data_IF_788127217062
#
_entry.id   IF_788127217062
#
_cell.length_a   1.000
_cell.length_b   1.000
_cell.length_c   1.000
_cell.angle_alpha   90.00
_cell.angle_beta   90.00
_cell.angle_gamma   90.00
#
_symmetry.space_group_name_H-M   'P 1'
#
loop_
_entity.id
_entity.type
_entity.pdbx_description
1 polymer ?
#
# COMPACT_ATOMS: atom_id res chain seq x y z
N UNK A 1 -7.67 -1.52 10.26
CA UNK A 1 -7.32 -0.63 8.84
C UNK A 1 -8.77 0.16 8.81
N UNK A 2 -9.80 -0.08 9.05
CA UNK A 2 -10.22 1.42 8.75
C UNK A 2 -10.24 2.47 10.33
N UNK A 3 -9.46 2.33 10.94
CA UNK A 3 -8.85 2.84 11.86
C UNK A 3 -7.76 3.65 11.49
N UNK A 4 -7.10 2.90 10.70
CA UNK A 4 -5.76 3.66 9.85
C UNK A 4 -6.27 4.71 8.81
N UNK A 5 -7.09 4.54 8.10
CA UNK A 5 -7.55 5.18 7.50
C UNK A 5 -8.62 6.77 7.58
N UNK A 6 -9.17 6.05 8.77
CA UNK A 6 -9.51 7.37 9.62
C UNK A 6 -8.45 8.71 9.40
N UNK A 7 -7.03 8.30 10.06
CA UNK A 7 -6.14 9.07 10.83
C UNK A 7 -5.93 10.14 9.81
N UNK A 8 -5.46 9.21 8.34
CA UNK A 8 -4.91 9.22 6.92
C UNK A 8 -5.94 10.50 6.67
N UNK A 9 -7.21 10.22 6.54
CA UNK A 9 -8.62 11.46 6.03
C UNK A 9 -8.33 12.34 7.14
N UNK A 10 -8.10 12.26 8.65
CA UNK A 10 -8.22 13.58 9.46
C UNK A 10 -6.52 14.13 9.37
N UNK A 11 -5.84 13.80 8.32
CA UNK A 11 -4.30 14.60 8.47
C UNK A 11 -3.14 14.26 9.75
N UNK A 12 -4.09 13.60 11.07
CA UNK A 12 -3.12 12.66 11.40
C UNK A 12 -1.73 11.99 11.65
N UNK A 13 -1.99 11.47 10.44
CA UNK A 13 -0.68 10.68 9.89
C UNK A 13 -0.70 10.91 8.79
N UNK A 14 0.88 10.90 8.32
CA UNK A 14 1.07 10.46 6.98
C UNK A 14 0.82 8.92 6.24
N UNK A 15 1.58 7.91 7.17
CA UNK A 15 1.85 6.59 6.78
C UNK A 15 0.63 5.82 8.36
N UNK A 16 -0.07 5.50 8.08
CA UNK A 16 -0.62 4.20 9.18
C UNK A 16 -0.14 2.65 8.76
N UNK A 17 -0.13 1.86 10.07
CA UNK A 17 0.24 0.64 9.66
C UNK A 17 -0.73 -0.37 10.82
N UNK A 18 -1.17 -1.12 9.53
CA UNK A 18 -1.82 -2.77 10.61
C UNK A 18 -1.48 -3.61 10.13
N UNK A 19 -0.66 -4.74 10.89
CA UNK A 19 -0.08 -5.79 10.58
C UNK A 19 -1.24 -6.77 10.61
N UNK A 20 -1.99 -7.01 11.48
CA UNK A 20 -3.14 -8.06 11.53
C UNK A 20 -3.91 -7.47 10.44
N UNK A 21 -4.25 -6.41 9.57
CA UNK A 21 -5.08 -6.30 8.35
C UNK A 21 -4.59 -7.17 7.20
N UNK A 22 -5.14 -6.82 5.91
CA UNK A 22 -4.60 -7.27 4.52
C UNK A 22 -5.37 -8.01 3.99
N UNK A 23 -6.75 -8.86 4.45
CA UNK A 23 -6.77 -9.94 3.94
C UNK A 23 -7.70 -9.88 2.94
N UNK A 24 -7.07 -10.05 1.79
CA UNK A 24 -7.66 -9.75 0.32
C UNK A 24 -8.91 -10.31 -0.06
N UNK A 25 -8.85 -11.85 0.34
CA UNK A 25 -9.61 -12.70 -0.28
C UNK A 25 -11.31 -12.86 0.08
N UNK A 26 -11.42 -12.17 1.16
CA UNK A 26 -12.80 -11.96 1.25
C UNK A 26 -13.70 -11.25 0.46
N UNK A 27 -14.44 -11.87 0.21
CA UNK A 27 -15.94 -11.52 -0.57
C UNK A 27 -17.10 -10.85 0.04
N UNK A 28 -18.03 -10.29 -0.96
CA UNK A 28 -18.98 -9.24 -0.06
C UNK A 28 -19.90 -10.35 0.74
N UNK A 29 -20.08 -11.59 0.11
CA UNK A 29 -20.93 -12.88 0.83
C UNK A 29 -20.85 -13.75 1.21
N UNK A 30 -19.38 -13.50 1.26
CA UNK A 30 -18.29 -15.57 1.23
C UNK A 30 -17.12 -15.26 1.72
N UNK A 31 -16.45 -16.29 2.55
CA UNK A 31 -15.26 -16.29 3.35
C UNK A 31 -14.17 -17.13 1.85
N UNK A 32 -12.95 -16.65 2.10
CA UNK A 32 -12.26 -17.42 0.89
C UNK A 32 -10.74 -17.37 1.53
N UNK A 33 -9.66 -18.05 0.81
CA UNK A 33 -8.07 -17.90 1.56
C UNK A 33 -8.04 -17.77 2.56
N UNK A 34 -8.91 -17.90 3.65
CA UNK A 34 -8.28 -17.42 5.03
C UNK A 34 -8.93 -15.98 5.33
N UNK A 35 -9.36 -15.16 4.51
CA UNK A 35 -9.97 -14.17 5.13
C UNK A 35 -11.35 -14.09 5.21
N UNK A 36 -11.93 -13.79 6.41
CA UNK A 36 -13.81 -13.56 6.35
C UNK A 36 -14.33 -12.09 6.32
N UNK A 37 -13.62 -11.01 6.35
CA UNK A 37 -13.94 -9.67 6.39
C UNK A 37 -12.86 -9.15 5.37
N UNK A 38 -12.99 -8.83 4.34
CA UNK A 38 -12.15 -7.74 3.54
C UNK A 38 -12.04 -6.50 4.03
N UNK A 39 -10.73 -6.01 5.27
CA UNK A 39 -10.70 -5.27 6.02
C UNK A 39 -10.30 -3.84 5.03
N UNK A 40 -9.90 -4.22 3.38
CA UNK A 40 -9.19 -3.58 2.68
C UNK A 40 -10.10 -3.05 2.21
N UNK A 41 -11.07 -3.41 1.88
CA UNK A 41 -12.62 -2.98 0.86
C UNK A 41 -13.44 -2.13 1.99
N UNK A 42 -13.11 -2.27 2.94
CA UNK A 42 -13.69 -1.38 4.16
C UNK A 42 -12.85 0.22 4.49
N UNK A 43 -11.34 -0.36 4.53
CA UNK A 43 -10.59 0.67 4.64
C UNK A 43 -10.84 1.87 3.39
N UNK A 44 -10.65 1.20 2.00
CA UNK A 44 -10.62 2.09 0.80
C UNK A 44 -11.87 3.16 1.12
N UNK A 45 -13.10 2.11 1.25
CA UNK A 45 -14.20 2.93 1.55
C UNK A 45 -14.20 4.35 2.48
N UNK A 46 -13.50 3.88 3.93
CA UNK A 46 -13.49 5.29 4.33
C UNK A 46 -12.74 5.96 3.63
N UNK A 47 -11.42 5.99 3.23
CA UNK A 47 -10.61 6.64 1.91
C UNK A 47 -11.53 7.63 1.04
N UNK A 48 -12.47 7.13 0.99
CA UNK A 48 -13.31 7.46 -0.20
C UNK A 48 -14.06 8.20 -0.08
N UNK A 49 -14.35 8.66 1.51
CA UNK A 49 -15.02 10.13 1.36
C UNK A 49 -13.91 11.02 1.28
N UNK A 50 -12.94 11.05 1.37
CA UNK A 50 -12.24 12.61 1.12
C UNK A 50 -11.31 12.79 0.02
N UNK A 51 -10.53 11.53 -0.45
CA UNK A 51 -10.09 11.16 -1.55
C UNK A 51 -10.94 10.81 -2.69
N UNK A 52 -10.43 11.24 -3.71
CA UNK A 52 -11.15 11.16 -5.05
C UNK A 52 -11.07 9.64 -5.35
N UNK A 53 -9.79 9.52 -5.50
CA UNK A 53 -8.83 7.98 -6.50
C UNK A 53 -8.08 7.89 -5.30
N UNK A 54 -8.27 6.62 -5.05
CA UNK A 54 -7.16 6.00 -4.33
C UNK A 54 -6.84 4.65 -4.43
N UNK A 55 -5.73 4.55 -5.04
CA UNK A 55 -4.62 3.20 -4.85
C UNK A 55 -4.41 2.07 -4.28
N UNK A 56 -4.59 1.01 -4.59
CA UNK A 56 -4.63 -0.30 -3.98
C UNK A 56 -3.38 -1.13 -4.73
N UNK A 57 -2.66 -1.45 -4.27
CA UNK A 57 -1.48 -1.99 -4.46
C UNK A 57 -1.13 -3.55 -3.27
N UNK A 58 -1.04 -4.89 -4.16
CA UNK A 58 -0.69 -5.87 -3.50
C UNK A 58 0.46 -6.51 -3.90
N UNK A 59 1.08 -6.90 -3.07
CA UNK A 59 2.65 -7.45 -3.49
C UNK A 59 2.93 -8.85 -2.24
N UNK A 60 1.08 -9.40 -2.31
CA UNK A 60 0.88 -11.00 -1.88
C UNK A 60 1.44 -11.94 -2.79
N UNK A 61 1.71 -12.80 -2.67
CA UNK A 61 1.94 -13.61 -3.77
C UNK A 61 0.87 -14.34 -4.81
N UNK A 62 -0.44 -14.14 -4.16
CA UNK A 62 -1.50 -14.19 -4.32
C UNK A 62 -2.14 -13.16 -5.20
N UNK A 63 -3.18 -13.55 -5.75
CA UNK A 63 -3.93 -12.27 -6.77
C UNK A 63 -5.04 -11.80 -5.69
N UNK A 64 -4.70 -10.56 -5.55
CA UNK A 64 -5.77 -9.64 -4.63
C UNK A 64 -7.67 -9.56 -4.78
N UNK A 65 -7.94 -10.69 -5.16
CA UNK A 65 -9.14 -10.88 -5.95
C UNK A 65 -10.62 -10.17 -5.28
N UNK A 66 -10.24 -10.60 -3.89
CA UNK A 66 -11.45 -9.64 -3.24
C UNK A 66 -11.68 -8.41 -3.19
N UNK A 67 -10.55 -7.78 -3.59
CA UNK A 67 -10.09 -6.01 -3.31
C UNK A 67 -10.73 -5.83 -4.56
N UNK A 68 -9.98 -6.84 -5.49
CA UNK A 68 -10.45 -6.10 -7.52
C UNK A 68 -11.54 -6.22 -7.53
N UNK A 69 -12.25 -7.45 -7.03
CA UNK A 69 -13.79 -7.90 -7.26
C UNK A 69 -14.61 -6.49 -6.52
N UNK A 70 -14.48 -6.03 -5.73
CA UNK A 70 -15.16 -4.86 -4.60
C UNK A 70 -14.88 -3.65 -5.61
N UNK A 71 -14.22 -3.79 -6.53
CA UNK A 71 -13.83 -2.30 -7.47
C UNK A 71 -13.92 -2.20 -8.68
N UNK A 72 -14.07 -3.55 -9.06
CA UNK A 72 -14.07 -3.82 -10.50
C UNK A 72 -15.00 -3.07 -11.61
N UNK A 73 -15.92 -2.10 -11.45
CA UNK A 73 -16.56 -0.93 -12.19
C UNK A 73 -16.48 -0.32 -11.92
N UNK A 74 -15.72 1.00 -10.96
CA UNK A 74 -15.12 1.73 -11.05
C UNK A 74 -14.25 2.32 -10.70
N UNK A 75 -13.63 3.86 -11.49
CA UNK A 75 -12.71 5.01 -11.64
C UNK A 75 -12.02 5.24 -10.32
N UNK A 76 -12.87 5.06 -8.98
CA UNK A 76 -12.67 5.71 -7.91
C UNK A 76 -11.57 4.38 -7.06
N UNK A 77 -11.25 3.91 -7.23
CA UNK A 77 -10.06 2.94 -6.90
C UNK A 77 -9.55 1.85 -7.97
N UNK A 78 -8.63 2.30 -8.03
CA UNK A 78 -7.28 1.52 -9.45
C UNK A 78 -6.70 0.34 -8.81
N UNK A 79 -6.90 -0.99 -8.88
CA UNK A 79 -6.29 -1.97 -8.04
C UNK A 79 -4.84 -2.64 -8.98
N UNK A 80 -4.42 -2.67 -8.46
CA UNK A 80 -2.52 -3.23 -8.84
C UNK A 80 -2.06 -4.28 -8.05
N UNK A 81 -2.35 -5.59 -8.41
CA UNK A 81 -1.60 -6.67 -8.15
C UNK A 81 -0.28 -7.66 -8.87
N UNK A 82 0.59 -7.69 -8.17
CA UNK A 82 1.62 -8.63 -8.40
C UNK A 82 1.64 -10.00 -7.75
N UNK A 83 1.56 -11.24 -8.65
CA UNK A 83 0.89 -12.47 -8.33
C UNK A 83 1.36 -13.49 -9.28
N UNK A 84 1.57 -14.31 -8.54
CA UNK A 84 2.32 -15.90 -9.35
C UNK A 84 0.56 -16.08 -10.07
N UNK A 85 0.62 -16.94 -11.06
CA UNK A 85 -0.55 -17.07 -11.86
C UNK A 85 0.05 -18.15 -12.74
N UNK A 86 -0.91 -19.09 -13.18
CA UNK A 86 -1.34 -20.72 -13.68
C UNK A 86 -1.25 -21.36 -12.59
N UNK A 87 -2.19 -22.55 -12.72
CA UNK A 87 -2.35 -23.74 -11.71
C UNK A 87 -2.59 -23.23 -9.80
N UNK A 88 -2.22 -21.66 -9.62
CA UNK A 88 -2.42 -21.27 -8.32
C UNK A 88 -3.79 -21.04 -8.10
N UNK A 89 -3.55 -20.51 -6.85
CA UNK A 89 -4.85 -19.91 -6.03
C UNK A 89 -5.09 -18.23 -5.91
N UNK A 90 -5.62 -17.64 -6.40
CA UNK A 90 -7.15 -17.84 -6.12
C UNK A 90 -7.63 -18.38 -7.95
N UNK A 91 -6.74 -18.53 -9.00
CA UNK A 91 -7.25 -18.49 -10.37
C UNK A 91 -7.79 -17.44 -10.80
N UNK A 92 -7.77 -16.51 -10.99
CA UNK A 92 -8.15 -15.17 -11.72
C UNK A 92 -6.49 -14.10 -11.15
N UNK A 93 -6.58 -12.91 -12.02
CA UNK A 93 -5.41 -12.07 -12.14
C UNK A 93 -4.73 -12.38 -13.47
N UNK A 94 -5.41 -12.64 -14.61
CA UNK A 94 -4.69 -12.79 -15.99
C UNK A 94 -4.44 -11.45 -16.49
N UNK A 95 -3.73 -10.99 -16.99
CA UNK A 95 -3.15 -9.69 -17.70
C UNK A 95 -4.44 -8.83 -18.30
N UNK A 96 -5.62 -9.88 -18.74
CA UNK A 96 -6.26 -9.24 -19.38
C UNK A 96 -7.79 -9.45 -18.58
N UNK A 97 -7.76 -9.39 -17.31
CA UNK A 97 -8.67 -9.06 -16.55
C UNK A 97 -8.32 -7.17 -16.10
N UNK A 98 -8.62 -6.61 -16.84
CA UNK A 98 -8.28 -5.06 -16.79
C UNK A 98 -9.65 -4.45 -16.25
N UNK A 99 -10.66 -4.37 -15.51
CA UNK A 99 -12.01 -4.04 -14.96
C UNK A 99 -12.84 -4.42 -15.89
N UNK A 100 -14.04 -3.65 -15.72
CA UNK A 100 -15.22 -3.83 -16.44
C UNK A 100 -16.38 -2.22 -16.04
N UNK A 101 -16.84 -2.17 -17.24
CA UNK A 101 -17.95 -0.36 -17.44
C UNK A 101 -17.03 0.83 -16.86
N UNK A 102 -17.21 1.50 -15.50
CA UNK A 102 -16.79 2.84 -15.52
C UNK A 102 -15.15 1.97 -15.26
N UNK A 103 -14.36 1.00 -14.62
CA UNK A 103 -13.30 0.51 -14.02
C UNK A 103 -12.59 -0.17 -15.03
N UNK A 104 -13.35 -0.07 -15.93
CA UNK A 104 -12.13 -0.90 -17.63
C UNK A 104 -10.61 -0.02 -17.59
N UNK A 105 -9.77 -0.53 -17.68
CA UNK A 105 -8.24 0.18 -17.17
C UNK A 105 -7.94 0.26 -16.05
N UNK A 106 -8.75 -0.21 -14.94
CA UNK A 106 -8.40 0.57 -13.26
C UNK A 106 -8.10 -0.86 -12.71
N UNK A 107 -8.12 -2.07 -12.87
CA UNK A 107 -7.53 -3.60 -12.74
C UNK A 107 -6.33 -3.93 -13.29
N UNK A 108 -5.18 -4.03 -12.57
CA UNK A 108 -3.95 -3.78 -13.32
C UNK A 108 -3.11 -5.49 -12.52
N UNK A 109 -3.06 -6.32 -13.42
CA UNK A 109 -2.66 -7.24 -12.85
C UNK A 109 -1.19 -7.96 -14.08
N UNK A 110 -0.42 -8.01 -12.93
CA UNK A 110 1.11 -8.29 -13.58
C UNK A 110 1.28 -9.84 -13.01
N UNK A 111 0.80 -11.09 -13.99
CA UNK A 111 0.99 -12.49 -13.36
C UNK A 111 2.11 -12.82 -13.60
N UNK A 112 2.83 -13.75 -12.89
CA UNK A 112 4.37 -13.88 -12.69
C UNK A 112 4.15 -15.53 -12.39
N UNK A 113 5.39 -16.04 -12.90
CA UNK A 113 6.04 -17.85 -12.54
C UNK A 113 6.98 -17.82 -11.18
N UNK A 114 6.99 -18.82 -11.43
CA UNK A 114 7.86 -18.81 -9.59
C UNK A 114 9.60 -18.42 -9.71
N UNK A 115 9.86 -18.30 -8.75
CA UNK A 115 11.59 -17.92 -8.69
C UNK A 115 11.88 -16.23 -9.00
N UNK A 116 10.68 -15.42 -9.06
CA UNK A 116 11.07 -14.25 -9.01
C UNK A 116 11.81 -13.69 -8.18
N UNK A 117 13.18 -12.55 -8.69
CA UNK A 117 14.48 -12.27 -7.42
C UNK A 117 13.47 -11.22 -7.67
N UNK A 118 14.75 -10.20 -6.48
CA UNK A 118 14.47 -9.11 -6.30
C UNK A 118 14.56 -7.71 -7.52
N UNK A 119 15.87 -8.26 -8.35
CA UNK A 119 15.95 -7.35 -9.13
C UNK A 119 15.04 -7.61 -10.25
N UNK A 120 14.38 -8.80 -10.84
CA UNK A 120 13.51 -8.84 -11.48
C UNK A 120 12.60 -8.46 -10.84
N UNK A 121 11.77 -8.25 -10.19
CA UNK A 121 10.54 -7.51 -9.26
C UNK A 121 11.24 -6.59 -9.66
N UNK A 122 11.92 -5.33 -9.36
CA UNK A 122 12.23 -4.36 -9.30
C UNK A 122 12.04 -3.27 -10.75
N UNK A 123 12.61 -4.48 -11.34
CA UNK A 123 12.34 -4.13 -13.04
C UNK A 123 11.03 -3.58 -13.45
N UNK A 124 9.99 -4.39 -12.77
CA UNK A 124 8.61 -3.98 -13.30
C UNK A 124 8.25 -3.67 -12.31
N UNK A 125 7.69 -3.36 -11.38
CA UNK A 125 7.12 -2.75 -10.07
C UNK A 125 7.39 -1.16 -10.58
N UNK A 126 8.69 -0.73 -10.14
CA UNK A 126 9.10 0.69 -10.50
C UNK A 126 8.52 1.48 -11.77
N UNK A 127 8.89 0.43 -12.90
CA UNK A 127 8.22 1.20 -14.18
C UNK A 127 7.06 1.74 -14.06
N UNK A 128 6.12 0.47 -13.73
CA UNK A 128 4.74 -0.17 -13.70
C UNK A 128 4.00 0.98 -12.20
N UNK A 129 4.29 1.16 -11.68
CA UNK A 129 3.68 2.17 -10.34
C UNK A 129 4.44 3.29 -10.44
N UNK A 130 5.19 3.68 -10.84
CA UNK A 130 5.98 4.87 -11.59
C UNK A 130 4.76 5.59 -12.78
N UNK A 131 4.65 5.24 -13.46
CA UNK A 131 3.25 5.33 -14.52
C UNK A 131 2.00 5.66 -14.15
N UNK A 132 1.35 4.63 -12.94
CA UNK A 132 0.63 4.86 -12.37
C UNK A 132 -0.09 5.95 -11.74
N UNK A 133 1.13 6.27 -10.96
CA UNK A 133 1.16 7.62 -10.36
C UNK A 133 0.99 8.70 -11.11
N UNK A 134 1.84 8.81 -12.15
CA UNK A 134 1.68 9.98 -13.17
C UNK A 134 0.23 10.06 -13.83
N UNK A 135 -0.28 9.04 -13.93
CA UNK A 135 -1.34 9.02 -14.70
C UNK A 135 -2.75 9.20 -14.28
N UNK A 136 -3.49 7.89 -12.94
CA UNK A 136 -3.91 7.95 -11.96
C UNK A 136 -4.16 9.38 -10.98
N UNK A 137 -2.97 9.45 -10.60
CA UNK A 137 -2.49 10.54 -9.58
C UNK A 137 -3.55 10.28 -8.02
N UNK A 138 -3.91 9.24 -7.56
CA UNK A 138 -4.17 9.34 -6.11
C UNK A 138 -4.02 9.87 -5.22
N UNK A 139 -4.76 10.05 -4.62
CA UNK A 139 -5.37 10.92 -3.78
C UNK A 139 -4.66 10.22 -2.02
N UNK A 140 -4.50 9.03 -2.04
CA UNK A 140 -4.17 8.21 -0.85
C UNK A 140 -4.00 6.57 -1.65
N UNK A 141 -3.21 5.96 -0.71
CA UNK A 141 -2.52 4.59 -1.40
C UNK A 141 -3.04 3.71 -0.34
N UNK A 142 -3.19 2.57 -0.40
CA UNK A 142 -3.18 1.23 0.12
C UNK A 142 -2.39 0.45 -0.10
N UNK A 143 -1.73 -0.09 0.78
CA UNK A 143 -0.78 -0.93 0.59
C UNK A 143 -0.83 -2.30 1.19
N UNK A 144 -1.08 -3.24 0.71
CA UNK A 144 -0.99 -4.73 1.24
C UNK A 144 0.42 -5.42 0.90
N UNK A 145 1.20 -6.08 1.79
CA UNK A 145 2.34 -6.00 2.26
C UNK A 145 2.38 -7.66 2.69
N UNK A 146 1.50 -8.84 1.76
CA UNK A 146 1.49 -10.27 2.36
C UNK A 146 3.32 -10.80 1.94
N UNK A 147 3.62 -11.47 2.72
CA UNK A 147 4.58 -11.61 2.95
C UNK A 147 5.16 -13.54 2.34
N UNK A 148 4.02 -13.94 2.25
CA UNK A 148 4.24 -15.15 1.22
C UNK A 148 4.70 -15.27 0.04
N UNK A 149 5.16 -13.81 -0.65
CA UNK A 149 5.90 -13.83 -1.53
C UNK A 149 7.42 -13.78 -1.43
N UNK A 150 7.77 -13.74 0.05
CA UNK A 150 9.50 -13.78 0.40
C UNK A 150 9.40 -15.57 -0.25
N UNK A 151 11.10 -15.45 -0.19
CA UNK A 151 12.03 -16.90 -0.01
C UNK A 151 11.50 -17.98 0.88
N UNK A 152 11.62 -18.97 0.89
CA UNK A 152 11.55 -19.83 1.93
C UNK A 152 9.88 -19.95 2.20
N UNK A 153 8.81 -18.98 1.71
CA UNK A 153 7.45 -19.42 2.59
C UNK A 153 7.42 -20.99 1.74
N UNK A 154 6.45 -21.09 3.19
CA UNK A 154 5.41 -22.55 3.02
C UNK A 154 4.44 -22.74 1.46
N UNK A 155 3.53 -21.46 1.46
CA UNK A 155 2.81 -21.85 0.12
C UNK A 155 3.25 -21.63 -1.17
N UNK A 156 4.06 -20.01 -0.79
CA UNK A 156 4.83 -19.57 -1.99
C UNK A 156 5.82 -19.88 -2.68
N UNK A 157 6.04 -19.22 -3.83
CA UNK A 157 6.85 -19.73 -4.74
C UNK A 157 8.03 -18.94 -4.98
N UNK A 158 8.27 -17.65 -4.60
CA UNK A 158 8.70 -16.68 -5.09
C UNK A 158 10.45 -16.66 -4.67
N UNK A 159 10.88 -15.91 -4.73
CA UNK A 159 12.58 -15.67 -4.00
C UNK A 159 12.94 -14.31 -3.61
N UNK A 160 11.94 -13.65 -3.20
CA UNK A 160 11.68 -12.16 -2.56
C UNK A 160 12.78 -12.29 -1.74
N UNK A 161 13.99 -11.18 -1.30
CA UNK A 161 14.28 -10.73 0.08
C UNK A 161 13.82 -9.98 0.85
N UNK A 162 14.03 -9.66 2.03
CA UNK A 162 13.21 -9.07 3.01
C UNK A 162 13.46 -7.38 2.72
N UNK A 163 14.57 -7.83 1.91
CA UNK A 163 15.09 -5.99 1.44
C UNK A 163 13.85 -5.67 -0.08
N UNK A 164 14.65 -6.55 -1.02
CA UNK A 164 13.60 -6.52 -1.70
C UNK A 164 12.06 -6.40 -1.76
N UNK A 165 11.77 -7.00 -1.15
CA UNK A 165 10.05 -6.38 -0.20
C UNK A 165 9.93 -5.60 -0.14
N UNK A 166 10.88 -5.01 0.60
CA UNK A 166 10.90 -3.57 1.66
C UNK A 166 11.03 -2.56 0.84
N UNK A 167 11.85 -2.91 -0.51
CA UNK A 167 12.26 -1.73 -1.58
C UNK A 167 10.67 -1.15 -2.42
N UNK A 168 9.98 -1.98 -2.15
CA UNK A 168 8.50 -1.83 -2.79
C UNK A 168 7.70 -0.96 -1.84
N UNK A 169 7.91 -0.63 -0.70
CA UNK A 169 7.47 0.57 0.81
C UNK A 169 8.23 1.34 0.54
N UNK A 170 9.34 0.96 0.20
CA UNK A 170 10.29 2.34 0.24
C UNK A 170 10.22 3.35 -1.24
N UNK A 171 10.13 2.61 -2.07
CA UNK A 171 9.51 3.41 -3.74
C UNK A 171 8.38 3.66 -3.17
N UNK A 172 7.22 3.33 -2.72
CA UNK A 172 5.70 3.76 -2.58
C UNK A 172 5.90 4.99 -1.81
N UNK A 173 6.84 5.45 -0.62
CA UNK A 173 7.03 6.24 0.16
C UNK A 173 7.37 7.67 -0.53
N UNK A 174 8.15 7.21 -1.20
CA UNK A 174 8.79 8.52 -2.26
C UNK A 174 7.76 9.33 -3.18
N UNK A 175 6.38 9.13 -3.24
CA UNK A 175 5.49 9.73 -3.54
C UNK A 175 4.52 10.49 -2.61
N UNK A 176 5.16 10.44 -1.45
CA UNK A 176 4.76 11.64 -0.71
C UNK A 176 3.09 11.80 -0.29
N UNK A 177 2.15 10.88 -0.69
CA UNK A 177 0.88 10.38 -0.72
C UNK A 177 0.25 9.81 0.76
N UNK A 178 -0.61 10.09 1.29
CA UNK A 178 -1.09 9.03 2.48
C UNK A 178 -1.14 7.58 2.28
N UNK A 179 -0.78 6.86 3.03
CA UNK A 179 -0.09 5.44 3.06
C UNK A 179 -0.70 4.67 4.23
N UNK A 180 -1.41 3.33 3.80
CA UNK A 180 -1.98 2.91 4.51
C UNK A 180 -1.32 1.21 4.45
N UNK A 181 -0.66 0.93 5.22
CA UNK A 181 0.41 -0.30 5.00
C UNK A 181 -0.55 -1.83 5.53
N UNK A 182 -0.61 -2.75 5.06
CA UNK A 182 -1.38 -3.82 5.71
C UNK A 182 -0.82 -4.44 5.72
N UNK A 183 -0.48 -6.39 7.07
CA UNK A 183 -0.46 -7.26 6.81
C UNK A 183 -0.72 -7.83 5.05
N UNK A 184 -0.91 -9.38 5.63
CA UNK A 184 -1.45 -10.02 4.27
C UNK A 184 -1.05 -11.44 4.64
N UNK A 185 -0.87 -12.54 3.35
CA UNK A 185 -0.37 -13.74 3.68
C UNK A 185 1.09 -14.00 4.33
N UNK A 186 1.58 -15.18 4.49
CA UNK A 186 3.31 -15.36 5.40
C UNK A 186 2.94 -16.69 6.12
N UNK A 187 3.82 -18.00 5.66
CA UNK A 187 3.21 -19.10 6.31
C UNK A 187 4.79 -19.95 6.79
N UNK A 188 5.77 -19.18 6.93
CA UNK A 188 7.40 -18.81 7.21
C UNK A 188 7.43 -17.69 8.15
N UNK A 189 6.69 -17.83 9.23
CA UNK A 189 6.16 -16.97 10.80
C UNK A 189 7.61 -16.03 11.14
N UNK A 190 8.74 -16.58 11.11
CA UNK A 190 9.63 -16.04 11.21
C UNK A 190 10.37 -14.78 10.41
N UNK A 191 10.14 -15.38 8.89
CA UNK A 191 10.41 -14.90 7.86
C UNK A 191 9.12 -13.07 7.89
N UNK A 192 7.88 -13.54 8.14
CA UNK A 192 6.92 -12.88 8.31
C UNK A 192 7.16 -11.81 9.39
N UNK A 193 7.48 -12.28 10.77
CA UNK A 193 8.20 -11.14 11.58
C UNK A 193 9.47 -10.06 10.97
N UNK A 194 10.24 -11.15 10.61
CA UNK A 194 11.36 -10.09 10.05
C UNK A 194 11.22 -8.96 9.09
N UNK A 195 10.52 -9.31 8.16
CA UNK A 195 9.80 -8.72 7.00
C UNK A 195 9.11 -7.02 7.68
N UNK A 196 7.93 -7.68 8.15
CA UNK A 196 7.13 -6.20 8.80
C UNK A 196 7.88 -5.91 9.65
N UNK A 197 8.90 -6.05 10.39
CA UNK A 197 9.26 -4.86 11.20
C UNK A 197 10.49 -4.80 10.69
N UNK A 198 11.27 -4.78 9.32
CA UNK A 198 12.11 -4.45 8.72
C UNK A 198 11.27 -2.91 7.80
N UNK A 199 9.63 -3.24 7.31
CA UNK A 199 9.27 -2.60 6.79
C UNK A 199 8.66 -0.98 7.27
N UNK A 200 8.38 -1.57 8.91
CA UNK A 200 7.93 -0.87 9.95
C UNK A 200 9.25 0.50 10.06
N UNK A 201 10.27 0.08 9.92
CA UNK A 201 11.70 0.95 9.93
C UNK A 201 11.73 1.42 8.89
N UNK A 202 11.35 0.56 7.50
CA UNK A 202 11.62 1.60 5.83
C UNK A 202 10.25 2.57 6.25
N UNK A 203 9.00 2.26 6.97
CA UNK A 203 8.06 3.55 7.14
C UNK A 203 8.26 4.75 8.23
N UNK A 204 8.96 4.18 9.07
CA UNK A 204 10.12 5.54 10.26
C UNK A 204 11.44 6.03 9.17
N UNK A 205 11.43 5.81 8.53
CA UNK A 205 12.96 6.06 7.57
C UNK A 205 14.70 5.87 8.69
N UNK A 206 14.22 4.52 9.21
CA UNK A 206 15.09 4.17 10.31
C UNK A 206 15.97 3.21 9.36
N UNK A 207 17.04 2.53 9.70
CA UNK A 207 17.86 1.58 9.87
C UNK A 207 17.69 0.36 10.71
N UNK A 208 17.91 -0.32 11.02
CA UNK A 208 17.82 -1.50 11.64
C UNK A 208 19.33 -2.42 11.18
N UNK A 209 19.55 -2.75 12.35
CA UNK A 209 20.86 -3.87 12.60
C UNK A 209 20.27 -4.97 12.05
N UNK A 210 21.54 -5.89 11.57
CA UNK A 210 21.36 -7.19 10.85
C UNK A 210 20.92 -7.95 12.14
N UNK A 211 22.17 -7.99 13.03
CA UNK A 211 21.55 -8.32 14.42
C UNK A 211 20.42 -8.50 15.29
N UNK A 212 19.48 -9.44 15.34
CA UNK A 212 18.31 -9.58 16.00
C UNK A 212 18.19 -9.27 17.54
N UNK A 213 17.42 -8.13 18.26
CA UNK A 213 17.66 -7.68 19.70
C UNK A 213 17.17 -9.04 20.53
N UNK A 214 17.21 -9.55 21.58
CA UNK A 214 16.87 -10.45 22.17
C UNK A 214 15.19 -10.22 22.65
N UNK A 215 14.60 -11.36 22.58
CA UNK A 215 13.10 -11.24 22.77
C UNK A 215 12.42 -11.88 23.46
N UNK A 216 11.30 -12.04 23.40
CA UNK A 216 10.24 -13.40 24.11
C UNK A 216 10.38 -14.54 22.68
N UNK A 217 10.88 -14.23 21.91
CA UNK A 217 10.55 -15.40 20.35
C UNK A 217 11.81 -15.66 19.98
N UNK A 218 12.82 -14.81 20.53
CA UNK A 218 14.77 -15.17 20.09
C UNK A 218 14.87 -16.28 19.34
N UNK A 219 14.76 -17.44 20.43
CA UNK A 219 15.22 -18.71 19.36
C UNK A 219 14.41 -19.18 17.99
N UNK A 220 13.04 -18.97 18.00
CA UNK A 220 12.69 -18.81 16.55
C UNK A 220 13.34 -18.61 15.52
N UNK A 221 14.64 -17.59 15.85
CA UNK A 221 15.29 -17.44 15.29
C UNK A 221 16.60 -17.53 14.78
N UNK A 222 17.34 -18.83 15.59
CA UNK A 222 17.94 -19.86 15.63
C UNK A 222 18.14 -20.15 14.12
N UNK A 223 19.43 -20.51 13.34
CA UNK A 223 20.48 -20.82 14.29
C UNK A 223 21.40 -19.09 13.96
N UNK A 224 20.78 -18.78 13.33
CA UNK A 224 21.48 -16.64 12.95
C UNK A 224 21.54 -15.42 13.33
N UNK A 225 19.58 -15.85 14.12
CA UNK A 225 19.62 -14.67 14.45
C UNK A 225 19.67 -13.19 14.19
N UNK A 226 19.33 -13.23 12.57
CA UNK A 226 19.54 -11.87 11.83
C UNK A 226 18.40 -12.03 11.36
N UNK A 227 18.17 -10.46 10.89
CA UNK A 227 16.97 -10.04 10.21
C UNK A 227 16.53 -10.80 9.15
N UNK A 228 17.93 -10.12 7.90
CA UNK A 228 17.87 -10.73 6.68
C UNK A 228 17.94 -12.08 6.46
N UNK A 229 17.08 -12.42 5.47
CA UNK A 229 17.15 -13.28 4.95
C UNK A 229 18.01 -13.68 3.28
N UNK A 230 18.72 -15.12 2.88
CA UNK A 230 19.26 -15.01 1.64
C UNK A 230 18.62 -15.86 0.99
N UNK A 231 18.28 -15.00 -0.59
CA UNK A 231 18.20 -16.09 -1.60
C UNK A 231 18.38 -17.49 -1.95
N UNK A 232 17.38 -18.39 -2.12
CA UNK A 232 17.70 -19.61 -2.46
C UNK A 232 18.47 -19.62 -3.83
N UNK A 233 18.80 -20.56 -3.95
CA UNK A 233 18.96 -20.81 -5.55
C UNK A 233 18.23 -21.56 -6.51
N UNK A 234 16.61 -20.91 -6.12
CA UNK A 234 15.67 -21.44 -6.86
C UNK A 234 15.91 -20.88 -8.29
N UNK A 235 15.47 -21.54 -9.59
CA UNK A 235 15.41 -20.81 -10.92
C UNK A 235 13.99 -20.19 -10.98
N UNK A 236 14.87 -18.85 -10.95
CA UNK A 236 13.85 -17.25 -11.94
C UNK A 236 12.94 -18.29 -13.39
N UNK A 237 11.68 -18.35 -13.08
CA UNK A 237 11.48 -18.83 -14.15
C UNK A 237 11.05 -17.21 -15.18
N UNK A 238 11.04 -16.20 -14.63
CA UNK A 238 10.35 -15.07 -15.05
C UNK A 238 11.43 -14.66 -16.23
N UNK A 239 11.53 -15.21 -17.55
CA UNK A 239 12.50 -14.23 -18.55
C UNK A 239 12.51 -12.83 -18.52
N UNK A 240 13.45 -11.75 -18.73
CA UNK A 240 13.01 -11.23 -19.38
C UNK A 240 12.30 -10.61 -19.97
N UNK A 241 11.99 -11.26 -21.58
CA UNK A 241 11.16 -11.51 -22.64
C UNK A 241 9.58 -11.63 -21.95
N UNK A 242 9.70 -12.26 -20.96
CA UNK A 242 8.54 -12.83 -20.31
C UNK A 242 7.86 -11.43 -19.68
N UNK A 243 8.79 -10.67 -18.62
CA UNK A 243 8.52 -9.83 -17.97
C UNK A 243 8.66 -8.56 -18.78
N UNK A 244 9.15 -8.53 -20.07
CA UNK A 244 9.08 -7.27 -20.74
C UNK A 244 7.03 -7.07 -21.80
N UNK A 245 7.05 -8.27 -22.23
CA UNK A 245 6.01 -8.33 -22.60
C UNK A 245 4.92 -8.07 -21.76
N UNK A 246 4.77 -8.62 -20.38
CA UNK A 246 3.55 -8.04 -19.72
C UNK A 246 4.08 -6.99 -19.45
N UNK A 247 4.94 -6.01 -18.78
CA UNK A 247 4.83 -4.79 -18.60
C UNK A 247 4.57 -3.72 -19.62
N UNK A 248 5.07 -4.22 -21.41
CA UNK A 248 4.55 -3.33 -22.21
C UNK A 248 2.80 -3.24 -22.42
N UNK A 249 2.00 -4.33 -22.26
CA UNK A 249 0.91 -4.35 -22.68
C UNK A 249 0.11 -3.63 -21.47
N UNK A 250 0.57 -3.88 -20.10
CA UNK A 250 0.19 -2.80 -18.75
C UNK A 250 0.46 -1.55 -19.22
N UNK A 251 1.50 -1.49 -19.62
CA UNK A 251 2.04 0.34 -20.14
C UNK A 251 1.10 0.62 -21.29
N UNK A 252 0.56 -0.38 -22.35
CA UNK A 252 -0.37 0.53 -23.23
C UNK A 252 -1.87 0.60 -22.57
N UNK A 253 -2.30 -0.78 -21.73
CA UNK A 253 -3.19 -0.53 -20.96
C UNK A 253 -3.80 0.93 -20.31
N UNK A 254 -1.85 1.28 -19.74
CA UNK A 254 -2.28 2.84 -18.73
C UNK A 254 -2.61 3.76 -19.61
N UNK A 255 -2.23 4.18 -21.49
CA UNK A 255 -2.41 5.00 -22.22
C UNK A 255 -3.54 5.28 -22.44
N UNK A 256 -4.68 3.92 -22.11
CA UNK A 256 -5.76 4.46 -22.19
C UNK A 256 -6.98 5.28 -21.32
N UNK A 257 -6.11 5.54 -19.34
CA UNK A 257 -6.40 6.52 -18.76
C UNK A 257 -6.76 8.15 -19.56
N UNK A 258 -7.77 8.24 -18.84
CA UNK A 258 -8.02 9.86 -19.28
C UNK A 258 -6.58 10.38 -18.64
N UNK A 259 -6.28 11.60 -19.20
CA UNK A 259 -5.10 12.64 -18.59
C UNK A 259 -6.06 13.27 -18.00
N UNK A 260 -5.56 13.62 -16.66
CA UNK A 260 -6.16 14.06 -15.15
C UNK A 260 -6.58 15.81 -15.99
N UNK A 261 -7.64 16.20 -15.65
CA UNK A 261 -8.75 17.55 -16.08
C UNK A 261 -7.61 18.72 -15.50
N UNK A 262 -6.65 18.80 -16.13
CA UNK A 262 -5.86 20.22 -16.02
C UNK A 262 -4.41 20.33 -16.36
N UNK A 263 -4.11 19.24 -17.85
CA UNK A 263 -2.68 19.46 -18.46
C UNK A 263 -3.40 19.97 -19.44
N UNK A 264 -3.83 21.06 -19.69
CA UNK A 264 -3.71 21.22 -21.64
C UNK A 264 -2.53 20.93 -22.15
N UNK A 265 -2.30 20.31 -22.79
CA UNK A 265 -0.98 20.20 -23.56
C UNK A 265 -1.03 20.87 -24.64
N UNK A 266 -0.49 22.12 -24.73
CA UNK A 266 -0.11 23.31 -25.58
C UNK A 266 0.82 21.87 -26.19
N UNK A 267 0.53 21.79 -27.55
CA UNK A 267 1.57 21.07 -28.73
C UNK A 267 2.56 22.40 -29.66
N UNK A 268 4.20 22.30 -28.90
CA UNK A 268 4.48 22.63 -29.58
C UNK A 268 6.18 22.11 -29.18
N UNK A 269 6.93 21.17 -30.38
CA UNK A 269 7.70 20.55 -30.59
C UNK A 269 8.94 21.41 -30.65
N UNK A 270 9.54 21.92 -29.85
CA UNK A 270 10.96 22.55 -30.34
C UNK A 270 11.92 22.02 -29.21
N UNK A 271 13.03 21.36 -29.88
CA UNK A 271 14.27 21.59 -29.36
C UNK A 271 14.85 22.74 -29.01
N UNK A 272 14.98 22.64 -27.56
CA UNK A 272 16.13 23.69 -27.18
C UNK A 272 17.41 23.21 -26.67
N UNK A 273 18.66 23.44 -27.18
CA UNK A 273 19.74 22.93 -27.26
C UNK A 273 20.30 23.91 -25.76
N UNK A 274 21.01 23.55 -24.99
CA UNK A 274 21.96 24.39 -23.92
C UNK A 274 23.14 25.01 -24.10
N UNK A 275 23.14 25.85 -24.31
CA UNK A 275 24.35 27.04 -24.66
C UNK A 275 24.35 27.20 -23.00
N UNK A 276 25.55 26.84 -22.73
CA UNK A 276 26.37 27.36 -21.24
C UNK A 276 27.01 28.71 -21.11
N UNK A 277 26.40 29.79 -20.83
CA UNK A 277 27.59 30.74 -20.42
C UNK A 277 27.19 31.40 -19.01
N UNK A 278 28.48 31.20 -18.11
CA UNK A 278 28.67 31.77 -17.08
C UNK A 278 28.44 33.36 -17.05
N UNK A 279 27.84 33.83 -15.99
CA UNK A 279 28.12 35.02 -16.09
C UNK A 279 28.15 35.36 -14.37
N UNK A 280 29.38 35.89 -14.12
CA UNK A 280 30.09 36.06 -13.01
C UNK A 280 29.56 37.31 -11.96
N UNK A 281 29.29 37.07 -10.95
CA UNK A 281 28.84 38.59 -10.00
C UNK A 281 29.38 38.83 -9.10
N UNK A 282 30.21 39.65 -8.90
CA UNK A 282 31.52 40.22 -8.35
C UNK A 282 30.40 40.60 -6.79
N UNK A 283 31.15 40.25 -5.52
CA UNK A 283 30.89 40.37 -3.84
C UNK A 283 31.84 42.10 -3.97
N UNK A 284 31.11 42.83 -3.45
CA UNK A 284 31.03 44.21 -2.97
C UNK A 284 30.55 44.42 -1.51
N UNK A 285 31.62 44.09 0.05
CA UNK A 285 31.79 44.55 1.02
C UNK A 285 31.45 45.86 1.47
N UNK A 286 30.23 46.37 2.33
CA UNK A 286 30.88 47.69 2.80
C UNK A 286 29.90 47.97 4.07
N UNK A 287 30.67 47.60 4.82
CA UNK A 287 30.16 48.58 6.17
C UNK A 287 29.53 49.92 6.83
N UNK A 288 28.66 49.62 7.71
CA UNK A 288 28.60 51.15 8.17
C UNK A 288 27.24 51.17 8.97
N UNK A 289 27.55 50.59 10.76
CA UNK A 289 27.01 51.21 11.84
C UNK A 289 25.63 51.92 12.18
N UNK A 290 25.47 51.65 13.37
CA UNK A 290 24.48 52.28 14.63
C UNK A 290 22.77 52.68 14.97
N UNK A 291 22.84 51.93 15.92
CA UNK A 291 22.05 52.70 17.74
C UNK A 291 20.93 52.66 17.37
N UNK A 292 20.58 52.42 18.91
CA UNK A 292 19.43 52.61 19.92
C UNK A 292 17.60 51.94 19.85
N UNK A 293 17.32 51.01 20.46
CA UNK A 293 17.13 51.15 21.97
C UNK A 293 15.59 51.78 22.77
N UNK A 294 14.89 51.34 23.33
CA UNK A 294 13.81 51.44 24.04
C UNK A 294 12.45 51.01 23.64
N UNK A 295 10.97 50.52 24.13
CA UNK A 295 11.29 49.76 25.55
C UNK A 295 9.36 49.90 25.45
N UNK A 296 8.91 48.80 25.96
CA UNK A 296 8.07 48.59 27.14
C UNK A 296 6.80 49.20 26.96
N UNK A 297 5.15 48.68 27.14
CA UNK A 297 4.00 49.06 27.62
C UNK A 297 3.06 47.84 26.52
N UNK A 298 2.68 46.70 27.18
CA UNK A 298 1.90 46.90 28.53
C UNK A 298 0.76 46.97 28.51
N UNK A 299 -0.56 46.11 28.64
CA UNK A 299 -1.89 46.51 29.18
C UNK A 299 -2.36 45.05 29.21
N UNK A 300 -3.48 45.03 30.19
CA UNK A 300 -4.06 44.15 30.75
C UNK A 300 -5.26 43.99 30.28
N UNK A 301 -6.31 43.16 30.07
CA UNK A 301 -7.79 43.12 30.12
C UNK A 301 -8.33 41.85 30.22
N UNK A 302 -9.10 42.20 31.97
CA UNK A 302 -9.84 40.36 32.52
C UNK A 302 -11.25 40.81 31.70
N UNK A 303 -11.74 39.34 31.78
CA UNK A 303 -12.94 38.94 32.08
C UNK A 303 -13.66 38.38 30.94
N UNK A 304 -13.83 36.50 31.57
CA UNK A 304 -15.15 36.75 32.03
C UNK A 304 -15.76 35.19 32.09
N UNK A 305 -16.20 34.83 32.95
CA UNK A 305 -16.95 33.51 33.48
C UNK A 305 -18.08 33.22 32.72
N UNK A 306 -17.93 32.12 32.30
CA UNK A 306 -19.22 31.35 32.06
C UNK A 306 -19.41 29.67 32.47
N UNK A 307 -20.43 29.56 33.18
CA UNK A 307 -20.50 27.94 33.57
C UNK A 307 -21.57 27.29 32.49
N UNK A 308 -21.27 26.34 32.19
CA UNK A 308 -22.74 25.62 32.09
C UNK A 308 -22.23 24.25 32.09
N UNK A 309 -23.03 23.11 33.33
CA UNK A 309 -23.07 22.41 33.72
C UNK A 309 -24.56 21.44 32.88
N UNK A 310 -24.04 20.04 31.97
CA UNK A 310 -25.29 19.07 31.93
C UNK A 310 -24.46 17.79 31.47
N UNK A 311 -24.69 16.42 32.08
CA UNK A 311 -25.58 16.19 32.71
C UNK A 311 -26.16 14.60 32.03
N UNK A 312 -25.70 13.51 32.49
CA UNK A 312 -25.85 12.37 31.99
C UNK A 312 -26.97 12.05 31.80
N UNK A 313 -27.29 11.08 30.37
CA UNK A 313 -28.44 10.27 30.22
C UNK A 313 -27.71 9.07 29.84
N UNK A 314 -28.20 8.00 30.39
CA UNK A 314 -27.79 6.31 29.97
C UNK A 314 -28.91 5.61 29.03
N UNK A 315 -28.91 5.12 28.04
CA UNK A 315 -29.71 4.17 27.30
C UNK A 315 -29.47 2.73 27.40
N UNK A 316 -30.44 1.99 28.09
CA UNK A 316 -30.15 0.93 28.12
C UNK A 316 -30.74 0.58 26.76
N UNK A 317 -29.80 -0.95 26.75
CA UNK A 317 -29.88 -2.19 25.32
C UNK A 317 -30.79 -2.79 26.08
N UNK A 318 -32.25 -3.17 25.30
CA UNK A 318 -32.71 -4.37 25.27
C UNK A 318 -32.91 -5.57 24.28
N UNK A 319 -32.10 -6.43 24.93
CA UNK A 319 -31.77 -7.60 24.20
C UNK A 319 -33.42 -8.41 23.78
N UNK A 320 -33.73 -8.77 22.92
CA UNK A 320 -34.68 -9.83 22.71
C UNK A 320 -34.35 -11.19 21.56
N UNK A 321 -34.42 -11.93 22.63
CA UNK A 321 -33.95 -13.48 22.62
C UNK A 321 -35.04 -14.00 21.33
N UNK A 322 -34.73 -14.95 20.28
CA UNK A 322 -35.80 -15.70 19.84
C UNK A 322 -35.44 -17.24 19.56
N UNK A 323 -35.83 -18.21 20.45
CA UNK A 323 -35.12 -19.59 20.56
C UNK A 323 -35.45 -20.26 18.69
N UNK A 324 -33.99 -20.88 18.63
CA UNK A 324 -34.23 -21.85 17.99
C UNK A 324 -35.15 -22.93 17.84
N UNK A 325 -36.05 -23.33 17.24
CA UNK A 325 -37.19 -24.48 16.76
C UNK A 325 -36.45 -25.67 15.68
N UNK A 326 -36.35 -26.72 16.67
CA UNK A 326 -35.77 -28.09 16.26
C UNK A 326 -37.05 -28.97 15.47
N UNK A 327 -37.12 -29.48 14.39
CA UNK A 327 -38.01 -30.53 14.29
C UNK A 327 -37.61 -31.60 13.36
N UNK A 328 -36.77 -32.66 13.83
CA UNK A 328 -36.78 -33.85 13.26
C UNK A 328 -37.66 -34.81 13.37
N UNK A 329 -37.60 -35.60 12.05
CA UNK A 329 -38.87 -36.48 11.27
C UNK A 329 -38.55 -37.06 10.09
N UNK A 330 -38.02 -38.19 10.13
CA UNK A 330 -38.13 -39.33 9.27
C UNK A 330 -39.19 -39.50 8.06
N UNK A 331 -38.82 -39.80 6.95
CA UNK A 331 -39.34 -41.24 6.47
C UNK A 331 -38.49 -41.49 5.25
N UNK A 332 -38.04 -42.78 5.16
CA UNK A 332 -37.87 -44.03 3.75
C UNK A 332 -38.46 -43.27 2.49
N UNK A 333 -37.38 -43.43 1.31
CA UNK A 333 -37.35 -44.62 0.73
C UNK A 333 -36.37 -44.33 -0.46
#
# INVERSE_FOLDING_TARGET
SIGGAVKLNMGKADVAVNWAGGLHHAKKCEASGFCYANDIVLAILELLKVHQRVLYIDIDIHHGDGVEEAFFTTDRVMTVSFHKYGEYFPGTGDTKDIGAKGGKYYAVNFPLRDGIDDESYASIFRPILGKIMEQYQPGAIVMQCGADSLVGDRLGSFNLSIKGHGRCVEFMKTFNVPLLILGGGGYTIRNVARCWAYETAVALDEQLRNELPYNDYYEYFAPDHHLHISPSNMENLNTPDYLARIKERILDNLRHLPSAPGLQIGGSAETARVDSKEEDVDEKEGDGDKDKKDAKGGDAGEGSKDHRNHGEAKDKVKVEDKEEGAEDKDKKD
#
